data_IF_858597365167
#
_entry.id   IF_858597365167
#
_cell.length_a   1.000
_cell.length_b   1.000
_cell.length_c   1.000
_cell.angle_alpha   90.00
_cell.angle_beta   90.00
_cell.angle_gamma   90.00
#
_symmetry.space_group_name_H-M   'P 1'
#
loop_
_entity.id
_entity.type
_entity.pdbx_description
1 polymer ?
#
# COMPACT_ATOMS: atom_id res chain seq x y z
N UNK A 1 20.41 16.00 -6.74
CA UNK A 1 20.44 16.22 -5.32
C UNK A 1 20.66 14.63 -5.36
N UNK A 2 21.74 13.74 -4.55
CA UNK A 2 21.88 12.93 -4.66
C UNK A 2 21.60 12.46 -3.51
N UNK A 3 21.15 10.77 -2.81
CA UNK A 3 20.87 10.34 -1.94
C UNK A 3 21.41 10.37 -0.41
N UNK A 4 23.72 10.54 -0.85
CA UNK A 4 24.04 11.10 0.11
C UNK A 4 24.07 13.00 0.32
N UNK A 5 23.51 13.70 -0.30
CA UNK A 5 23.50 15.11 -0.59
C UNK A 5 22.61 15.38 0.59
N UNK A 6 21.70 14.39 0.32
CA UNK A 6 19.89 14.56 0.67
C UNK A 6 20.18 14.31 2.35
N UNK A 7 20.82 12.96 2.31
CA UNK A 7 21.26 12.56 3.93
C UNK A 7 22.04 13.83 4.96
N UNK A 8 22.88 14.37 4.59
CA UNK A 8 24.06 15.24 4.57
C UNK A 8 23.18 16.55 5.08
N UNK A 9 22.04 17.15 4.09
CA UNK A 9 21.23 18.19 4.37
C UNK A 9 20.24 17.86 5.74
N UNK A 10 19.46 17.02 5.78
CA UNK A 10 18.68 16.24 6.66
C UNK A 10 19.44 16.37 8.62
N UNK A 11 20.80 15.94 8.38
CA UNK A 11 21.85 16.10 9.45
C UNK A 11 21.85 17.45 9.85
N UNK A 12 22.19 18.21 8.83
CA UNK A 12 22.82 20.00 8.94
C UNK A 12 20.81 20.21 9.71
N UNK A 13 19.95 20.49 8.96
CA UNK A 13 18.87 20.87 9.75
C UNK A 13 18.10 19.97 10.62
N UNK A 14 18.42 19.00 11.37
CA UNK A 14 18.27 18.22 12.76
C UNK A 14 19.49 18.78 13.87
N UNK A 15 20.70 19.45 13.31
CA UNK A 15 21.49 19.73 14.07
C UNK A 15 20.72 21.33 14.60
N UNK A 16 20.42 22.13 13.61
CA UNK A 16 20.09 23.55 13.75
C UNK A 16 18.93 23.31 14.42
N UNK A 17 18.13 22.52 14.57
CA UNK A 17 16.70 22.34 15.31
C UNK A 17 17.15 21.72 16.62
N UNK A 18 18.01 20.81 17.08
CA UNK A 18 18.38 20.05 18.49
C UNK A 18 18.65 21.20 19.46
N UNK A 19 18.62 22.36 18.98
CA UNK A 19 19.27 23.47 19.93
C UNK A 19 17.89 24.22 20.48
N UNK A 20 17.20 23.80 20.07
CA UNK A 20 15.56 24.51 20.89
C UNK A 20 14.63 23.35 20.90
N UNK A 21 14.53 22.70 22.30
CA UNK A 21 13.11 21.68 22.82
C UNK A 21 11.75 21.83 21.70
N UNK A 22 11.40 23.28 21.62
CA UNK A 22 10.15 23.71 21.03
C UNK A 22 10.13 22.83 19.71
N UNK A 23 11.08 23.43 19.00
CA UNK A 23 11.48 22.95 17.62
C UNK A 23 11.38 21.33 17.46
N UNK A 24 12.45 20.75 17.84
CA UNK A 24 12.75 19.76 18.30
C UNK A 24 11.48 18.78 18.18
N UNK A 25 10.51 19.22 19.31
CA UNK A 25 9.08 18.61 18.96
C UNK A 25 8.28 18.61 18.05
N UNK A 26 8.33 19.82 17.75
CA UNK A 26 7.65 19.98 16.04
C UNK A 26 8.24 19.00 15.25
N UNK A 27 9.55 18.89 14.79
CA UNK A 27 9.99 17.63 14.37
C UNK A 27 9.94 16.49 13.98
N UNK A 28 10.00 16.03 15.37
CA UNK A 28 8.97 14.76 15.80
C UNK A 28 8.05 14.33 15.39
N UNK A 29 7.00 15.27 15.46
CA UNK A 29 5.91 15.66 15.43
C UNK A 29 6.08 15.12 13.86
N UNK A 30 6.41 15.99 12.84
CA UNK A 30 6.55 16.00 11.17
C UNK A 30 6.96 14.54 11.20
N UNK A 31 8.08 14.21 11.66
CA UNK A 31 8.44 13.02 10.95
C UNK A 31 8.14 11.83 11.78
N UNK A 32 6.82 12.16 12.68
CA UNK A 32 5.71 10.80 13.01
C UNK A 32 4.71 11.11 11.86
N UNK A 33 4.33 12.00 11.45
CA UNK A 33 2.65 12.41 10.53
C UNK A 33 3.59 11.78 9.58
N UNK A 34 4.56 11.99 8.84
CA UNK A 34 5.16 11.72 7.03
C UNK A 34 5.07 9.95 7.33
N UNK A 35 5.50 9.46 8.84
CA UNK A 35 5.81 8.02 8.85
C UNK A 35 4.15 7.51 9.11
N UNK A 36 3.27 7.95 9.63
CA UNK A 36 2.16 7.45 9.66
C UNK A 36 1.49 7.39 7.91
N UNK A 37 1.85 8.57 7.52
CA UNK A 37 1.38 8.57 6.16
C UNK A 37 1.69 7.47 5.13
N UNK A 38 3.07 7.31 5.39
CA UNK A 38 4.01 5.85 4.49
C UNK A 38 3.15 4.75 4.95
N UNK A 39 2.62 4.37 5.95
CA UNK A 39 2.05 3.27 6.70
C UNK A 39 0.41 3.08 6.04
N UNK A 40 -0.23 4.16 5.90
CA UNK A 40 -1.74 4.51 5.32
C UNK A 40 -1.59 4.44 3.97
N UNK A 41 -0.45 4.97 3.32
CA UNK A 41 -0.40 4.71 1.88
C UNK A 41 -0.55 3.00 1.70
N UNK A 42 0.37 2.56 2.41
CA UNK A 42 0.83 0.75 2.27
C UNK A 42 -0.67 0.02 2.55
N UNK A 43 -1.56 0.51 3.58
CA UNK A 43 -2.80 -0.17 4.13
C UNK A 43 -3.67 -0.14 2.76
N UNK A 44 -3.68 1.40 2.28
CA UNK A 44 -4.89 1.40 0.96
C UNK A 44 -4.31 0.73 -0.42
N UNK A 45 -3.66 0.01 -0.32
CA UNK A 45 -2.98 -1.41 -1.37
C UNK A 45 -3.22 -2.72 -0.75
N UNK A 46 -4.35 -3.06 -0.33
CA UNK A 46 -4.20 -4.35 0.22
C UNK A 46 -3.73 -4.84 -1.24
N UNK A 47 -2.43 -5.45 -1.08
CA UNK A 47 -1.83 -6.48 -2.39
C UNK A 47 -2.06 -7.82 -1.93
N UNK A 48 -3.49 -8.56 -3.07
CA UNK A 48 -3.04 -10.21 -3.31
C UNK A 48 -1.69 -10.49 -3.48
N UNK A 49 -1.48 -11.71 -3.26
CA UNK A 49 -0.11 -12.60 -3.12
C UNK A 49 -0.15 -13.49 -4.78
N UNK A 50 0.51 -13.31 -5.18
CA UNK A 50 1.05 -14.19 -6.25
C UNK A 50 0.52 -15.79 -6.54
N UNK A 51 0.86 -15.69 -5.05
CA UNK A 51 0.41 -17.30 -4.34
C UNK A 51 -1.65 -17.41 -4.26
N UNK A 52 -1.52 -16.31 -3.84
CA UNK A 52 -3.39 -16.09 -4.09
C UNK A 52 -4.01 -16.29 -5.41
N UNK A 53 -3.20 -15.37 -6.08
CA UNK A 53 -3.81 -15.10 -7.42
C UNK A 53 -3.77 -16.74 -8.16
N UNK A 54 -2.62 -17.46 -8.21
CA UNK A 54 -2.37 -19.04 -8.70
C UNK A 54 -3.77 -19.80 -7.95
N UNK A 55 -4.08 -19.70 -6.69
CA UNK A 55 -4.87 -20.58 -5.85
C UNK A 55 -5.99 -20.67 -6.89
N UNK A 56 -6.41 -18.99 -6.94
CA UNK A 56 -7.65 -18.63 -7.54
C UNK A 56 -7.98 -19.27 -9.04
N UNK A 57 -6.67 -19.24 -9.64
CA UNK A 57 -6.89 -19.56 -11.03
C UNK A 57 -6.95 -21.26 -11.19
N UNK A 58 -6.29 -22.11 -10.42
CA UNK A 58 -5.86 -23.04 -10.32
C UNK A 58 -7.48 -23.86 -10.09
N UNK A 59 -8.28 -23.08 -8.99
CA UNK A 59 -9.22 -23.57 -8.96
C UNK A 59 -10.56 -23.44 -9.58
N UNK A 60 -10.21 -21.96 -10.33
CA UNK A 60 -11.34 -21.96 -11.58
C UNK A 60 -11.27 -23.00 -12.47
N UNK A 61 -10.16 -23.52 -12.84
CA UNK A 61 -9.56 -24.03 -14.25
C UNK A 61 -9.88 -25.77 -13.70
N UNK A 62 -10.11 -26.05 -12.12
CA UNK A 62 -11.19 -27.32 -11.71
C UNK A 62 -12.50 -27.44 -12.05
N UNK A 63 -12.89 -26.68 -11.80
CA UNK A 63 -14.39 -26.04 -12.23
C UNK A 63 -14.72 -26.12 -13.38
N UNK A 64 -14.00 -25.66 -14.26
CA UNK A 64 -13.94 -25.71 -15.52
C UNK A 64 -13.69 -27.60 -16.15
N UNK A 65 -13.02 -27.68 -15.77
CA UNK A 65 -12.94 -29.17 -15.98
C UNK A 65 -13.91 -30.05 -15.63
N UNK A 66 -14.20 -30.04 -14.23
CA UNK A 66 -15.33 -30.56 -13.66
C UNK A 66 -16.96 -30.26 -13.86
N UNK A 67 -17.08 -29.47 -15.59
CA UNK A 67 -18.24 -28.62 -15.48
C UNK A 67 -18.92 -27.51 -14.53
N UNK A 68 -18.13 -27.55 -13.72
CA UNK A 68 -19.49 -26.76 -12.86
C UNK A 68 -19.10 -24.93 -13.32
N UNK A 69 -19.39 -24.73 -14.81
CA UNK A 69 -19.67 -23.03 -15.27
C UNK A 69 -20.63 -22.84 -15.57
N UNK A 70 -20.77 -21.29 -15.15
CA UNK A 70 -21.93 -20.84 -15.36
C UNK A 70 -22.21 -19.93 -16.56
N UNK A 71 -23.44 -19.37 -17.24
CA UNK A 71 -23.10 -18.45 -18.71
C UNK A 71 -22.77 -16.89 -18.26
N UNK A 72 -21.82 -16.53 -19.15
CA UNK A 72 -21.36 -15.50 -18.37
C UNK A 72 -22.23 -14.43 -18.78
N UNK A 73 -23.40 -14.40 -19.03
CA UNK A 73 -24.48 -12.86 -18.89
C UNK A 73 -25.17 -13.45 -17.21
N UNK A 74 -25.25 -14.49 -16.77
CA UNK A 74 -25.32 -14.21 -15.28
C UNK A 74 -24.52 -13.53 -14.41
N UNK A 75 -23.32 -13.64 -14.48
CA UNK A 75 -22.42 -12.98 -14.07
C UNK A 75 -22.31 -11.47 -14.53
N UNK A 76 -22.62 -11.10 -15.43
CA UNK A 76 -22.66 -9.95 -16.51
C UNK A 76 -24.26 -9.17 -15.61
N UNK A 77 -25.13 -9.74 -15.32
CA UNK A 77 -26.32 -9.12 -14.74
C UNK A 77 -25.56 -8.79 -13.23
N UNK A 78 -25.29 -9.81 -12.53
CA UNK A 78 -24.92 -9.60 -11.23
C UNK A 78 -24.09 -8.19 -11.07
N UNK A 79 -22.91 -7.56 -11.47
CA UNK A 79 -22.27 -7.04 -11.90
C UNK A 79 -23.13 -5.48 -11.67
N UNK A 80 -23.83 -5.43 -13.04
CA UNK A 80 -24.59 -4.56 -13.30
C UNK A 80 -25.67 -4.28 -11.85
N UNK A 81 -25.78 -4.86 -10.89
CA UNK A 81 -27.07 -4.84 -10.41
C UNK A 81 -26.40 -4.28 -8.70
N UNK A 82 -25.09 -4.99 -8.63
CA UNK A 82 -23.78 -4.39 -7.48
C UNK A 82 -22.93 -3.31 -7.25
N UNK A 83 -23.18 -2.34 -8.49
CA UNK A 83 -22.51 -1.12 -8.52
C UNK A 83 -23.59 -0.01 -8.31
#
# INVERSE_FOLDING_TARGET
>A
MTALELNAELFRQLSIIAEDETLMRKAVEAIRRLAQQKEAQTEETEYISKEEVLEGIDAGLKDMIAGRTRPANELLEELRHEL
#
